data_IF_902285271278
#
_entry.id   IF_902285271278
#
_cell.length_a   1.000
_cell.length_b   1.000
_cell.length_c   1.000
_cell.angle_alpha   90.00
_cell.angle_beta   90.00
_cell.angle_gamma   90.00
#
_symmetry.space_group_name_H-M   'P 1'
#
loop_
_entity.id
_entity.type
_entity.pdbx_description
1 polymer ?
#
# COMPACT_ATOMS: atom_id res chain seq x y z
N UNK A 1 -21.06 30.40 41.76
CA UNK A 1 -20.98 29.51 41.09
C UNK A 1 -19.95 28.69 40.23
N UNK A 2 -18.71 28.86 41.23
CA UNK A 2 -17.38 28.59 40.77
C UNK A 2 -17.29 26.96 39.67
N UNK A 3 -16.63 27.42 38.49
CA UNK A 3 -16.29 26.25 38.06
C UNK A 3 -15.16 25.50 38.49
N UNK A 4 -15.97 24.55 39.38
CA UNK A 4 -14.66 23.37 39.56
C UNK A 4 -13.86 22.88 38.11
N UNK A 5 -12.57 23.03 38.56
CA UNK A 5 -11.22 22.98 37.38
C UNK A 5 -10.93 21.08 37.15
N UNK A 6 -11.75 21.24 36.11
CA UNK A 6 -11.49 19.26 36.16
C UNK A 6 -10.50 18.95 36.10
N UNK A 7 -10.12 18.18 37.28
CA UNK A 7 -8.56 17.72 37.01
C UNK A 7 -8.06 17.19 35.51
N UNK A 8 -7.53 17.08 34.87
CA UNK A 8 -6.84 17.07 33.70
C UNK A 8 -5.63 15.67 33.46
N UNK A 9 -5.28 14.53 33.78
CA UNK A 9 -4.81 13.43 34.45
C UNK A 9 -3.76 12.79 32.88
N UNK A 10 -2.78 13.36 32.80
CA UNK A 10 -1.77 13.06 31.59
C UNK A 10 -1.85 11.66 32.02
N UNK A 11 -1.33 10.80 30.22
CA UNK A 11 -0.88 9.53 30.53
C UNK A 11 0.49 9.52 30.02
N UNK A 12 1.27 9.33 30.90
CA UNK A 12 3.12 9.36 30.37
C UNK A 12 4.04 8.07 30.26
N UNK A 13 4.32 7.76 29.29
CA UNK A 13 5.44 6.37 28.81
C UNK A 13 6.38 6.95 29.15
N UNK A 14 7.23 6.30 30.37
CA UNK A 14 8.47 6.28 30.22
C UNK A 14 9.58 5.68 29.85
N UNK A 15 9.26 4.83 29.32
CA UNK A 15 9.68 3.19 28.46
C UNK A 15 10.72 4.01 27.31
N UNK A 16 12.34 3.47 27.74
CA UNK A 16 13.27 4.33 27.11
C UNK A 16 14.17 2.78 25.83
N UNK A 17 13.89 3.21 24.42
CA UNK A 17 15.06 2.72 23.48
C UNK A 17 15.75 1.54 24.11
N UNK A 18 17.02 1.76 24.62
CA UNK A 18 17.96 0.66 24.42
C UNK A 18 17.94 -0.64 25.57
N UNK A 19 16.94 0.15 26.66
CA UNK A 19 16.15 -1.09 27.48
C UNK A 19 15.53 -2.18 26.63
N UNK A 20 14.21 -1.31 26.29
CA UNK A 20 13.63 -2.17 24.96
C UNK A 20 14.08 -2.92 23.88
N UNK A 21 15.22 -2.49 23.29
CA UNK A 21 15.96 -3.32 22.67
C UNK A 21 16.92 -4.22 22.90
N UNK A 22 17.13 -4.31 24.36
CA UNK A 22 17.69 -5.69 24.77
C UNK A 22 17.33 -6.59 25.04
N UNK A 23 15.58 -6.33 25.43
CA UNK A 23 14.98 -6.95 25.61
C UNK A 23 14.11 -7.90 24.55
N UNK A 24 13.37 -7.13 23.20
CA UNK A 24 13.47 -7.67 21.91
C UNK A 24 14.55 -8.24 21.55
N UNK A 25 15.63 -8.07 21.36
CA UNK A 25 17.07 -8.78 20.68
C UNK A 25 17.01 -10.55 21.11
N UNK A 26 17.13 -10.55 22.50
CA UNK A 26 17.11 -11.38 22.82
C UNK A 26 15.78 -12.47 22.94
N UNK A 27 14.85 -11.84 22.81
CA UNK A 27 13.15 -12.59 22.35
C UNK A 27 13.32 -12.49 20.90
N UNK A 28 13.78 -11.96 20.01
CA UNK A 28 13.76 -12.51 19.07
C UNK A 28 14.71 -13.61 18.85
N UNK A 29 16.09 -13.60 18.96
CA UNK A 29 17.21 -14.84 18.72
C UNK A 29 16.38 -15.58 19.36
N UNK A 30 16.03 -15.84 20.56
CA UNK A 30 15.38 -16.92 21.31
C UNK A 30 14.15 -17.63 20.37
N UNK A 31 13.03 -16.39 19.60
CA UNK A 31 12.28 -16.91 19.04
C UNK A 31 12.93 -17.72 17.93
N UNK A 32 13.79 -17.34 16.60
CA UNK A 32 14.17 -18.47 16.01
C UNK A 32 14.97 -19.12 16.31
N UNK A 33 15.43 -19.81 17.52
CA UNK A 33 16.22 -20.72 17.63
C UNK A 33 15.23 -21.69 18.34
N UNK A 34 13.79 -21.64 18.74
CA UNK A 34 13.43 -22.57 19.30
C UNK A 34 11.87 -22.35 18.28
N UNK A 35 11.99 -22.12 16.63
CA UNK A 35 11.10 -22.36 15.65
C UNK A 35 9.82 -21.65 15.76
N UNK A 36 9.72 -20.43 16.72
CA UNK A 36 8.61 -19.86 16.86
C UNK A 36 8.05 -20.06 18.21
N UNK A 37 8.80 -20.99 18.93
CA UNK A 37 7.76 -21.83 20.28
C UNK A 37 8.48 -20.30 21.52
N UNK A 38 9.03 -19.69 21.69
CA UNK A 38 9.66 -18.84 22.41
C UNK A 38 8.69 -17.69 22.20
N UNK A 39 8.34 -17.42 21.39
CA UNK A 39 7.32 -16.56 20.70
C UNK A 39 6.36 -16.18 22.02
N UNK A 40 5.97 -16.92 22.55
CA UNK A 40 4.79 -16.84 23.57
C UNK A 40 5.06 -16.53 24.81
N UNK A 41 6.56 -16.40 25.34
CA UNK A 41 7.16 -15.53 26.20
C UNK A 41 7.67 -13.92 25.81
N UNK A 42 8.25 -14.01 24.88
CA UNK A 42 8.29 -12.81 24.10
C UNK A 42 7.30 -11.98 24.14
N UNK A 43 6.20 -12.55 23.94
CA UNK A 43 4.49 -11.55 24.15
C UNK A 43 4.54 -11.17 25.57
N UNK A 44 4.89 -12.23 26.29
CA UNK A 44 4.14 -11.52 27.53
C UNK A 44 4.95 -10.54 28.10
N UNK A 45 6.72 -10.73 27.67
CA UNK A 45 7.37 -10.43 28.39
C UNK A 45 7.44 -8.32 27.41
N UNK A 46 7.27 -8.35 26.35
CA UNK A 46 6.66 -7.59 25.87
C UNK A 46 5.61 -6.61 26.18
N UNK A 47 4.36 -7.48 26.69
CA UNK A 47 3.27 -6.47 27.45
C UNK A 47 3.28 -5.96 28.86
N UNK A 48 4.21 -7.17 29.53
CA UNK A 48 4.88 -6.51 30.86
C UNK A 48 5.74 -5.06 30.65
N UNK A 49 6.73 -5.04 29.91
CA UNK A 49 7.38 -4.02 29.54
C UNK A 49 6.49 -2.68 28.96
N UNK A 50 5.53 -2.74 28.56
CA UNK A 50 4.77 -1.95 28.03
C UNK A 50 3.98 -0.99 28.96
N UNK A 51 3.36 -2.13 29.69
CA UNK A 51 2.33 -2.14 30.97
C UNK A 51 2.95 -1.44 31.89
N UNK A 52 4.07 -1.59 32.62
CA UNK A 52 4.73 -1.19 33.37
C UNK A 52 5.28 0.05 33.23
N UNK A 53 5.67 0.72 32.25
CA UNK A 53 5.96 1.26 31.81
C UNK A 53 5.07 2.70 30.98
N UNK A 54 3.90 2.72 31.00
CA UNK A 54 2.60 3.50 30.97
C UNK A 54 2.16 3.56 32.04
N UNK A 55 2.21 4.96 32.50
CA UNK A 55 2.05 5.57 34.04
C UNK A 55 0.71 6.44 33.77
N UNK A 56 -0.34 6.28 34.71
CA UNK A 56 -1.10 7.08 35.23
C UNK A 56 -0.67 8.07 36.57
N UNK A 57 -0.70 9.30 37.07
CA UNK A 57 -0.22 9.77 38.24
C UNK A 57 1.14 8.72 38.83
N UNK A 58 2.53 8.56 37.91
CA UNK A 58 3.32 7.91 38.22
C UNK A 58 3.18 6.38 38.81
N UNK A 59 1.94 5.82 38.76
CA UNK A 59 1.64 4.40 38.65
C UNK A 59 1.37 4.18 37.49
N UNK A 60 2.68 2.66 37.16
CA UNK A 60 2.01 1.84 36.14
C UNK A 60 1.29 0.88 36.39
N UNK A 61 0.86 0.28 34.56
CA UNK A 61 0.35 -1.05 34.89
C UNK A 61 0.97 -2.72 34.46
N UNK A 62 -0.25 -3.72 35.19
CA UNK A 62 0.91 -4.81 35.51
C UNK A 62 0.16 -5.74 34.33
N UNK A 63 1.25 -6.69 34.13
CA UNK A 63 0.09 -7.67 32.96
C UNK A 63 0.82 -9.14 33.73
N UNK A 64 -0.49 -10.09 34.16
CA UNK A 64 -0.36 -11.13 34.70
C UNK A 64 -0.09 -12.06 33.77
N UNK A 65 -0.52 -12.28 32.51
CA UNK A 65 -0.49 -13.67 31.69
C UNK A 65 0.56 -14.54 31.66
N UNK A 66 -0.01 -15.86 31.71
CA UNK A 66 1.42 -16.87 31.98
C UNK A 66 1.59 -17.23 30.35
N UNK A 67 2.72 -17.13 29.70
CA UNK A 67 3.38 -17.64 28.19
C UNK A 67 3.09 -18.83 28.05
N UNK A 68 2.15 -19.92 28.71
CA UNK A 68 1.75 -21.59 28.51
C UNK A 68 0.35 -21.09 28.02
N UNK A 69 -0.43 -19.96 28.36
CA UNK A 69 -1.97 -20.04 28.11
C UNK A 69 -2.15 -19.53 26.56
N UNK A 70 -0.72 -18.48 26.26
CA UNK A 70 -0.64 -18.08 25.05
C UNK A 70 -0.18 -19.35 23.61
N UNK A 71 1.01 -19.68 24.50
CA UNK A 71 1.45 -21.48 23.84
C UNK A 71 0.51 -22.12 23.04
N UNK A 72 -0.41 -22.69 24.31
CA UNK A 72 -1.51 -23.50 23.74
C UNK A 72 -2.76 -22.78 22.91
N UNK A 73 -3.07 -21.66 22.81
CA UNK A 73 -3.70 -21.07 21.61
C UNK A 73 -2.91 -20.88 20.36
N UNK A 74 -1.56 -20.58 20.11
CA UNK A 74 -1.14 -21.04 19.41
C UNK A 74 -1.11 -22.89 18.96
N UNK A 75 -0.54 -23.45 19.47
CA UNK A 75 -0.70 -25.12 19.05
C UNK A 75 -1.90 -25.53 18.57
N UNK A 76 -3.15 -24.99 19.01
CA UNK A 76 -4.29 -25.37 18.63
C UNK A 76 -4.56 -24.86 17.00
N UNK A 77 -3.86 -23.25 17.02
CA UNK A 77 -3.62 -22.47 15.71
C UNK A 77 -3.41 -23.20 14.63
N UNK A 78 -2.05 -23.49 14.87
CA UNK A 78 -1.26 -24.70 14.32
C UNK A 78 -1.57 -25.91 13.90
N UNK A 79 -2.22 -26.70 14.61
CA UNK A 79 -2.72 -28.34 14.34
C UNK A 79 -3.63 -27.57 13.00
N UNK A 80 -4.68 -26.58 13.36
CA UNK A 80 -5.81 -25.75 12.82
C UNK A 80 -4.87 -26.02 11.20
N UNK A 81 -4.24 -25.07 11.19
CA UNK A 81 -3.13 -24.61 10.18
C UNK A 81 -2.58 -25.71 9.29
N UNK A 82 -2.01 -26.91 9.74
CA UNK A 82 -1.21 -28.27 9.24
C UNK A 82 -2.59 -28.48 8.76
N UNK A 83 -3.71 -28.65 9.49
CA UNK A 83 -4.79 -29.36 8.87
C UNK A 83 -5.54 -29.07 7.96
N UNK A 84 -5.55 -27.43 7.13
CA UNK A 84 -5.64 -26.39 6.47
C UNK A 84 -5.20 -27.13 5.06
N UNK A 85 -3.19 -27.24 5.42
CA UNK A 85 -2.92 -27.10 4.39
C UNK A 85 -2.52 -28.58 3.82
N UNK A 86 -2.70 -29.58 4.65
CA UNK A 86 -2.91 -30.91 4.01
C UNK A 86 -4.29 -31.17 3.52
N UNK A 87 -5.40 -30.49 3.81
CA UNK A 87 -6.58 -31.07 2.94
C UNK A 87 -6.65 -30.39 2.10
N UNK A 88 -5.92 -29.71 1.49
CA UNK A 88 -5.83 -29.00 -0.24
C UNK A 88 -5.04 -30.58 -1.08
N UNK A 89 -4.69 -31.41 -0.56
CA UNK A 89 -3.85 -32.46 -0.69
C UNK A 89 -5.25 -33.78 -0.68
N UNK A 90 -5.89 -33.39 -0.31
CA UNK A 90 -7.18 -34.61 -0.33
C UNK A 90 -8.09 -34.44 -1.02
N UNK A 91 -8.89 -32.83 -0.81
CA UNK A 91 -10.14 -32.31 -1.65
C UNK A 91 -9.94 -31.12 -1.69
N UNK A 92 -10.49 -30.50 -2.89
CA UNK A 92 -10.64 -29.12 -2.95
C UNK A 92 -11.71 -28.84 -2.11
N UNK A 93 -12.66 -29.54 -1.99
CA UNK A 93 -13.71 -28.79 -0.79
C UNK A 93 -13.06 -28.81 0.55
N UNK A 94 -12.16 -29.71 1.40
CA UNK A 94 -12.06 -29.48 2.30
C UNK A 94 -11.37 -28.33 2.97
N UNK A 95 -10.40 -27.27 2.42
CA UNK A 95 -9.84 -25.91 2.94
C UNK A 95 -11.47 -24.95 2.64
N UNK A 96 -12.14 -25.22 2.07
CA UNK A 96 -13.33 -24.31 2.14
C UNK A 96 -14.30 -24.64 3.83
N UNK A 97 -14.14 -26.20 3.89
CA UNK A 97 -14.88 -26.31 5.20
C UNK A 97 -13.79 -25.77 6.28
N UNK A 98 -12.69 -26.00 6.39
CA UNK A 98 -11.80 -25.57 6.96
C UNK A 98 -11.88 -23.88 7.29
N UNK A 99 -12.23 -23.05 5.98
CA UNK A 99 -12.23 -22.03 6.51
C UNK A 99 -13.65 -21.14 6.93
N UNK A 100 -14.56 -22.11 6.93
CA UNK A 100 -16.14 -21.55 7.11
C UNK A 100 -16.17 -22.28 8.67
N UNK A 101 -15.81 -23.64 9.18
CA UNK A 101 -15.07 -23.64 10.77
C UNK A 101 -14.53 -22.57 11.44
N UNK A 102 -13.32 -22.15 10.70
CA UNK A 102 -13.21 -20.94 11.29
C UNK A 102 -13.66 -19.36 11.53
N UNK A 103 -14.38 -19.30 10.65
CA UNK A 103 -15.48 -18.06 10.85
C UNK A 103 -16.37 -18.17 11.27
N UNK A 104 -17.18 -19.32 11.49
CA UNK A 104 -18.22 -19.76 12.67
C UNK A 104 -17.30 -19.30 14.09
N UNK A 105 -16.54 -20.04 13.93
CA UNK A 105 -15.23 -20.08 15.61
C UNK A 105 -14.82 -18.31 16.07
N UNK A 106 -14.91 -17.60 14.94
CA UNK A 106 -14.16 -15.94 14.97
C UNK A 106 -14.79 -15.06 16.23
N UNK A 107 -16.20 -15.27 16.13
CA UNK A 107 -17.08 -14.49 17.46
C UNK A 107 -16.39 -14.99 18.48
N UNK A 108 -15.74 -16.17 18.88
CA UNK A 108 -16.10 -16.83 20.05
C UNK A 108 -14.42 -16.74 20.30
N UNK A 109 -13.25 -16.71 19.08
CA UNK A 109 -12.14 -16.44 19.25
C UNK A 109 -11.78 -14.94 19.71
N UNK A 110 -12.52 -13.69 18.96
CA UNK A 110 -12.84 -12.59 19.38
C UNK A 110 -13.33 -12.14 20.64
N UNK A 111 -14.23 -13.02 21.24
CA UNK A 111 -14.86 -12.86 22.69
C UNK A 111 -13.51 -13.29 23.62
N UNK A 112 -13.32 -14.76 23.98
CA UNK A 112 -11.99 -15.07 24.81
C UNK A 112 -10.71 -14.29 24.45
N UNK A 113 -10.31 -13.69 23.32
CA UNK A 113 -9.67 -13.32 23.03
C UNK A 113 -9.33 -11.55 24.10
N UNK A 114 -10.48 -10.98 24.05
CA UNK A 114 -10.37 -10.02 24.87
C UNK A 114 -10.54 -10.10 26.47
N UNK A 115 -11.43 -11.52 26.66
CA UNK A 115 -11.75 -11.79 28.16
C UNK A 115 -10.45 -12.18 29.14
N UNK A 116 -9.11 -12.89 27.64
CA UNK A 116 -7.92 -13.24 28.25
C UNK A 116 -6.71 -11.85 28.24
N UNK A 117 -7.35 -11.08 27.88
CA UNK A 117 -6.25 -9.72 27.48
C UNK A 117 -6.87 -8.68 28.79
N UNK A 118 -7.97 -8.40 28.96
CA UNK A 118 -8.73 -7.90 30.15
C UNK A 118 -8.13 -8.62 31.80
N UNK A 119 -8.46 -9.85 31.80
CA UNK A 119 -8.45 -10.21 32.90
C UNK A 119 -7.33 -10.62 33.50
N UNK A 120 -5.95 -10.34 32.48
CA UNK A 120 -5.04 -10.90 32.30
C UNK A 120 -4.03 -8.99 32.82
N UNK A 121 -4.71 -8.32 32.96
CA UNK A 121 -4.70 -7.00 33.15
C UNK A 121 -4.66 -6.16 34.05
N UNK A 122 -4.21 -5.22 35.07
CA UNK A 122 -4.97 -4.64 35.69
C UNK A 122 -4.33 -3.21 36.10
N UNK A 123 -4.41 -2.37 37.10
CA UNK A 123 -3.86 -1.32 37.53
C UNK A 123 -4.56 -0.58 38.97
N UNK A 124 -3.47 -0.40 39.80
CA UNK A 124 -3.60 0.15 40.93
C UNK A 124 -4.04 -0.97 42.04
N UNK A 125 -3.70 -2.32 41.59
CA UNK A 125 -4.55 -3.57 42.31
C UNK A 125 -5.96 -3.85 42.07
N UNK A 126 -6.57 -3.14 40.88
CA UNK A 126 -8.26 -3.69 40.27
C UNK A 126 -7.52 -3.95 38.95
N UNK A 127 -9.09 -4.96 39.13
CA UNK A 127 -8.26 -6.10 37.60
C UNK A 127 -9.61 -5.54 36.39
N UNK A 128 -9.25 -5.31 35.38
CA UNK A 128 -10.21 -5.29 34.14
C UNK A 128 -11.29 -6.86 34.30
N UNK A 129 -11.96 -6.43 33.38
CA UNK A 129 -13.21 -7.69 32.45
C UNK A 129 -13.70 -6.99 31.69
N UNK A 130 -13.86 -8.33 30.97
CA UNK A 130 -14.70 -8.29 29.50
C UNK A 130 -16.08 -9.04 29.35
N UNK A 131 -17.25 -8.49 28.92
CA UNK A 131 -18.28 -9.13 29.19
C UNK A 131 -19.11 -9.25 27.89
N UNK A 132 -18.71 -9.16 26.97
CA UNK A 132 -19.22 -9.04 25.43
C UNK A 132 -19.64 -11.10 25.39
N UNK A 133 -20.45 -10.63 24.82
CA UNK A 133 -21.28 -12.35 24.25
C UNK A 133 -20.67 -12.57 22.48
N UNK A 134 -20.69 -14.22 22.80
CA UNK A 134 -20.48 -14.03 21.53
C UNK A 134 -21.10 -14.03 20.28
N UNK A 135 -22.72 -14.08 20.63
CA UNK A 135 -23.87 -14.17 19.91
C UNK A 135 -23.44 -12.32 19.25
N UNK A 136 -23.62 -11.24 20.31
CA UNK A 136 -22.98 -9.85 19.95
C UNK A 136 -22.04 -9.56 18.89
N UNK A 137 -20.66 -10.60 18.93
CA UNK A 137 -19.82 -10.59 18.77
C UNK A 137 -20.00 -11.53 17.21
N UNK A 138 -20.86 -12.00 17.15
CA UNK A 138 -21.25 -12.96 15.53
C UNK A 138 -22.16 -11.71 14.85
N UNK A 139 -22.92 -10.82 15.62
CA UNK A 139 -23.76 -9.64 14.75
C UNK A 139 -22.18 -8.97 14.02
N UNK A 140 -21.19 -8.53 15.02
CA UNK A 140 -20.43 -7.24 14.67
C UNK A 140 -19.28 -7.66 13.78
N UNK A 141 -18.85 -9.17 13.92
CA UNK A 141 -17.68 -9.35 12.99
C UNK A 141 -18.24 -10.90 12.15
N UNK A 142 -19.03 -10.88 11.70
CA UNK A 142 -19.64 -11.96 10.87
C UNK A 142 -20.91 -11.36 10.35
N UNK A 143 -22.17 -11.08 10.75
CA UNK A 143 -23.32 -10.55 10.00
C UNK A 143 -22.80 -8.77 9.38
N UNK A 144 -22.55 -8.29 9.92
CA UNK A 144 -22.39 -6.85 9.05
C UNK A 144 -20.99 -6.76 8.10
N UNK A 145 -20.20 -7.46 8.38
CA UNK A 145 -19.58 -7.82 7.07
C UNK A 145 -19.39 -8.75 6.19
N UNK A 146 -21.02 -9.46 6.13
CA UNK A 146 -21.42 -9.72 5.07
C UNK A 146 -21.87 -9.15 4.03
N UNK A 147 -22.47 -7.75 4.81
CA UNK A 147 -23.39 -6.50 4.05
C UNK A 147 -22.65 -5.70 3.47
N UNK A 148 -20.59 -6.67 3.87
CA UNK A 148 -20.11 -5.13 2.65
C UNK A 148 -20.17 -5.47 1.42
N UNK A 149 -20.47 -6.74 0.92
CA UNK A 149 -20.66 -7.24 -0.47
C UNK A 149 -21.87 -6.86 -1.26
N UNK A 150 -23.00 -6.30 -0.28
CA UNK A 150 -24.79 -5.84 -0.72
C UNK A 150 -24.74 -4.25 -1.05
N UNK A 151 -23.50 -3.98 -0.09
CA UNK A 151 -23.36 -2.40 -0.19
C UNK A 151 -22.47 -2.08 -0.85
N UNK A 152 -20.77 -2.54 -1.04
CA UNK A 152 -20.11 -1.90 -1.74
C UNK A 152 -18.78 -1.18 -1.12
N UNK A 153 -19.22 -1.85 0.12
CA UNK A 153 -17.67 -1.06 1.04
C UNK A 153 -18.28 0.02 1.93
N UNK A 154 -19.80 0.57 1.07
CA UNK A 154 -20.40 1.93 2.62
C UNK A 154 -20.88 1.41 3.94
N UNK A 155 -20.96 -0.04 4.12
CA UNK A 155 -21.06 0.01 5.74
C UNK A 155 -19.91 -0.07 6.64
N UNK A 156 -18.62 -0.12 5.21
CA UNK A 156 -17.27 0.04 6.72
C UNK A 156 -17.39 0.68 7.86
N UNK A 157 -17.74 2.08 7.23
CA UNK A 157 -17.66 3.11 8.66
C UNK A 157 -18.89 2.54 9.89
N UNK A 158 -20.08 2.33 9.48
CA UNK A 158 -20.46 1.58 10.71
C UNK A 158 -20.32 0.07 11.25
N UNK A 159 -19.69 -0.75 10.40
CA UNK A 159 -18.79 -2.00 10.94
C UNK A 159 -17.57 -1.28 11.83
N UNK A 160 -17.06 -0.18 11.48
CA UNK A 160 -15.84 -0.25 12.28
C UNK A 160 -16.07 0.70 13.83
N UNK A 161 -17.53 1.84 13.61
CA UNK A 161 -18.14 2.00 14.77
C UNK A 161 -18.94 0.88 15.34
N UNK A 162 -19.68 -0.29 15.05
CA UNK A 162 -20.15 -1.02 15.86
C UNK A 162 -19.33 -1.84 16.34
N UNK A 163 -18.09 -2.37 16.08
CA UNK A 163 -17.04 -3.24 16.49
C UNK A 163 -15.95 -2.24 17.70
N UNK A 164 -16.03 -0.60 17.77
CA UNK A 164 -15.69 0.24 18.74
C UNK A 164 -16.31 0.15 19.71
N UNK A 165 -18.12 0.23 19.64
CA UNK A 165 -19.22 0.06 20.87
C UNK A 165 -19.01 -0.88 21.36
N UNK A 166 -18.46 -2.51 20.37
CA UNK A 166 -19.48 -4.07 21.19
C UNK A 166 -17.53 -4.15 22.17
N UNK A 167 -16.58 -3.41 21.39
CA UNK A 167 -15.37 -3.50 22.46
C UNK A 167 -15.33 -3.01 23.64
N UNK A 168 -15.39 -1.43 23.30
CA UNK A 168 -15.37 -0.31 24.51
C UNK A 168 -16.81 -0.56 25.63
N UNK A 169 -18.20 -1.14 25.07
CA UNK A 169 -19.09 -1.14 25.66
C UNK A 169 -19.00 -1.93 26.68
N UNK A 170 -18.25 -3.53 26.42
CA UNK A 170 -18.15 -4.62 26.87
C UNK A 170 -16.85 -4.68 27.65
N UNK A 171 -16.15 -3.94 27.98
CA UNK A 171 -15.17 -3.77 29.25
C UNK A 171 -15.29 -3.25 30.45
N UNK A 172 -14.69 -3.75 31.57
CA UNK A 172 -15.12 -2.98 32.96
C UNK A 172 -13.61 -3.24 33.34
N UNK A 173 -13.83 -1.92 34.26
CA UNK A 173 -12.52 -1.99 35.49
C UNK A 173 -13.19 -2.00 36.76
N UNK A 174 -12.55 -2.73 37.76
CA UNK A 174 -13.70 -3.31 38.64
C UNK A 174 -14.54 -3.32 38.69
N UNK A 175 -15.52 -3.13 39.33
CA UNK A 175 -17.08 -2.66 38.93
C UNK A 175 -17.57 -2.13 37.60
N UNK A 176 -16.86 -1.05 37.47
CA UNK A 176 -17.42 0.36 36.69
C UNK A 176 -16.96 0.17 35.09
N UNK A 177 -18.04 0.28 34.35
CA UNK A 177 -18.27 -0.04 33.16
C UNK A 177 -18.15 1.24 31.95
N UNK A 178 -17.32 0.62 30.83
CA UNK A 178 -16.78 1.72 29.85
C UNK A 178 -18.11 2.15 29.09
N UNK A 179 -18.58 3.06 28.33
CA UNK A 179 -19.42 3.28 27.98
C UNK A 179 -19.35 4.25 26.80
N UNK A 180 -19.12 4.09 25.62
CA UNK A 180 -19.00 4.68 24.43
C UNK A 180 -20.45 5.53 23.67
N UNK A 181 -20.13 6.58 23.67
CA UNK A 181 -21.51 7.47 23.20
C UNK A 181 -21.25 7.56 21.45
N UNK A 182 -22.62 6.56 20.97
CA UNK A 182 -22.98 6.13 19.46
C UNK A 182 -22.66 7.55 19.03
N UNK A 183 -22.14 7.45 17.83
CA UNK A 183 -21.43 8.45 17.01
C UNK A 183 -21.10 8.58 15.39
N UNK A 184 -21.78 7.27 15.11
CA UNK A 184 -21.39 7.37 13.61
C UNK A 184 -21.91 7.87 12.44
N UNK A 185 -22.14 8.93 12.53
CA UNK A 185 -21.72 9.92 11.22
C UNK A 185 -20.71 10.53 11.50
N UNK A 186 -20.41 10.70 12.90
CA UNK A 186 -18.37 11.13 13.00
C UNK A 186 -17.74 10.46 12.14
N UNK A 187 -18.16 8.74 11.81
CA UNK A 187 -17.37 7.72 11.48
C UNK A 187 -17.24 8.03 9.95
N UNK A 188 -18.08 8.31 9.56
CA UNK A 188 -19.01 8.10 8.36
C UNK A 188 -17.95 9.30 7.76
N UNK A 189 -17.92 10.65 7.91
CA UNK A 189 -16.85 11.83 7.84
C UNK A 189 -15.55 11.64 7.41
N UNK A 190 -15.07 10.49 8.49
CA UNK A 190 -13.80 10.15 8.34
C UNK A 190 -13.18 8.93 7.08
N UNK A 191 -14.14 8.27 6.82
CA UNK A 191 -14.10 7.48 5.98
C UNK A 191 -14.67 7.53 4.35
N UNK A 192 -15.49 9.04 4.54
CA UNK A 192 -15.59 9.77 2.89
C UNK A 192 -13.75 10.86 2.59
N UNK A 193 -13.24 11.07 3.37
CA UNK A 193 -12.35 11.80 3.03
C UNK A 193 -11.56 11.17 2.53
N UNK A 194 -11.07 10.00 2.88
CA UNK A 194 -10.62 9.17 2.87
C UNK A 194 -10.72 8.63 1.32
N UNK A 195 -12.29 8.50 0.99
CA UNK A 195 -12.56 7.98 -0.43
C UNK A 195 -12.38 8.80 -1.66
N UNK A 196 -12.40 10.11 -0.93
CA UNK A 196 -12.21 11.13 -2.13
C UNK A 196 -10.74 11.90 -2.73
N UNK A 197 -9.86 11.10 -1.57
CA UNK A 197 -8.35 11.80 -1.75
C UNK A 197 -7.79 10.80 -2.84
N UNK A 198 -8.16 9.53 -2.71
CA UNK A 198 -7.94 8.56 -3.90
C UNK A 198 -7.92 8.43 -5.18
N UNK A 199 -9.83 8.97 -4.77
CA UNK A 199 -10.83 9.17 -6.01
C UNK A 199 -9.49 10.73 -7.10
N UNK A 200 -9.85 11.51 -6.33
CA UNK A 200 -8.89 12.20 -6.81
C UNK A 200 -7.67 12.60 -7.49
N UNK A 201 -6.53 11.80 -6.64
CA UNK A 201 -5.19 11.25 -6.94
C UNK A 201 -5.40 10.55 -8.70
N UNK A 202 -6.43 9.79 -8.63
CA UNK A 202 -6.63 8.61 -9.67
C UNK A 202 -7.35 9.60 -11.02
N UNK A 203 -7.93 10.07 -11.08
CA UNK A 203 -8.63 10.95 -11.76
C UNK A 203 -7.61 12.01 -12.22
N UNK A 204 -6.88 12.56 -11.61
CA UNK A 204 -5.70 13.71 -11.93
C UNK A 204 -5.02 12.36 -12.91
N UNK A 205 -4.72 11.49 -12.22
CA UNK A 205 -3.44 10.82 -12.93
C UNK A 205 -3.92 9.99 -14.23
N UNK A 206 -5.18 9.86 -14.24
CA UNK A 206 -5.88 9.12 -15.46
C UNK A 206 -5.75 10.32 -17.02
N UNK A 207 -5.92 11.61 -15.85
CA UNK A 207 -5.89 12.84 -17.03
C UNK A 207 -4.42 13.17 -17.56
N UNK A 208 -3.33 13.22 -16.58
CA UNK A 208 -2.10 13.37 -16.40
C UNK A 208 -1.28 13.16 -17.64
N UNK A 209 -1.40 11.05 -17.70
CA UNK A 209 -0.57 10.30 -17.85
C UNK A 209 -0.85 10.18 -18.97
N UNK A 210 -2.15 9.96 -19.68
CA UNK A 210 -2.28 10.12 -20.69
C UNK A 210 -1.70 10.99 -22.06
N UNK A 211 -1.96 12.78 -21.16
CA UNK A 211 -1.44 13.89 -22.05
C UNK A 211 -0.18 13.55 -21.92
N UNK A 212 0.77 13.43 -20.67
CA UNK A 212 2.04 13.40 -21.03
C UNK A 212 2.61 12.32 -21.82
N UNK A 213 1.98 11.27 -22.22
CA UNK A 213 2.38 10.50 -22.93
C UNK A 213 2.40 10.98 -24.76
N UNK A 214 0.80 11.36 -24.82
CA UNK A 214 0.89 12.14 -25.81
C UNK A 214 2.02 13.31 -26.21
N UNK A 215 2.11 14.00 -25.12
CA UNK A 215 3.28 14.84 -25.17
C UNK A 215 4.48 14.36 -25.63
N UNK A 216 5.26 13.15 -25.15
CA UNK A 216 6.57 12.88 -25.56
C UNK A 216 6.38 12.02 -26.50
N UNK A 217 5.09 11.52 -27.33
CA UNK A 217 5.05 10.97 -28.70
C UNK A 217 5.24 12.16 -29.35
N UNK A 218 5.01 13.39 -29.31
CA UNK A 218 4.86 14.58 -29.90
C UNK A 218 6.24 15.13 -30.01
N UNK A 219 6.84 15.51 -28.72
CA UNK A 219 8.42 15.77 -28.86
C UNK A 219 9.33 14.70 -29.57
N UNK A 220 9.17 13.16 -29.42
CA UNK A 220 9.91 12.31 -30.13
C UNK A 220 9.65 12.34 -31.71
N UNK A 221 7.91 12.70 -32.10
CA UNK A 221 7.85 12.93 -33.69
C UNK A 221 9.11 14.32 -34.02
N UNK A 222 9.15 14.85 -33.48
CA UNK A 222 9.46 16.49 -33.40
C UNK A 222 11.07 16.51 -33.83
N UNK A 223 11.69 15.86 -32.77
CA UNK A 223 12.96 15.11 -32.57
C UNK A 223 13.68 14.40 -33.96
N UNK A 224 12.58 13.99 -34.32
CA UNK A 224 12.92 13.05 -35.58
C UNK A 224 12.97 13.58 -36.99
N UNK A 225 11.96 14.51 -36.48
CA UNK A 225 11.52 15.37 -37.91
C UNK A 225 12.98 16.45 -38.50
N UNK A 226 13.88 16.54 -37.51
CA UNK A 226 14.44 17.29 -37.35
C UNK A 226 15.80 16.52 -37.96
N UNK A 227 15.90 15.20 -37.87
CA UNK A 227 17.30 14.50 -38.97
C UNK A 227 16.40 13.74 -40.40
N UNK A 228 15.09 14.80 -40.59
CA UNK A 228 14.75 14.32 -41.95
C UNK A 228 14.91 14.68 -43.07
N UNK A 229 16.42 14.95 -43.31
CA UNK A 229 16.90 15.52 -44.56
C UNK A 229 18.68 14.94 -44.90
N UNK A 230 18.09 13.50 -44.66
CA UNK A 230 19.45 12.51 -44.82
C UNK A 230 18.97 11.17 -45.01
N UNK A 231 17.95 11.00 -45.42
CA UNK A 231 17.67 9.50 -46.34
C UNK A 231 19.28 9.11 -47.22
N UNK A 232 19.79 8.31 -47.11
CA UNK A 232 20.68 7.64 -48.22
C UNK A 232 19.42 6.88 -49.35
N UNK A 233 18.60 6.90 -50.02
CA UNK A 233 18.15 5.71 -50.81
C UNK A 233 18.91 4.98 -51.32
N UNK A 234 18.78 3.86 -50.85
CA UNK A 234 19.41 2.21 -50.91
C UNK A 234 18.55 1.46 -50.99
N UNK A 235 17.34 1.38 -52.13
CA UNK A 235 16.74 0.04 -52.51
C UNK A 235 16.96 -0.32 -53.34
N UNK A 236 18.02 -1.43 -53.31
CA UNK A 236 18.93 -2.10 -54.06
C UNK A 236 18.69 -3.35 -53.90
N UNK A 237 18.66 -4.64 -54.84
CA UNK A 237 18.31 -5.15 -55.18
C UNK A 237 19.17 -6.75 -54.46
N UNK A 238 18.85 -7.95 -54.06
CA UNK A 238 19.98 -8.22 -53.57
C UNK A 238 20.47 -9.25 -54.47
N UNK A 239 21.33 -8.91 -55.31
CA UNK A 239 22.76 -9.82 -56.21
C UNK A 239 23.53 -8.97 -56.40
N UNK A 240 24.43 -9.15 -57.40
CA UNK A 240 25.34 -8.13 -58.00
C UNK A 240 25.97 -7.11 -56.71
N UNK A 241 27.04 -7.46 -55.76
CA UNK A 241 28.57 -6.75 -56.29
C UNK A 241 29.08 -8.05 -55.18
N UNK A 242 29.38 -9.38 -55.37
CA UNK A 242 30.46 -10.37 -54.84
C UNK A 242 31.75 -10.64 -56.15
N UNK A 243 32.21 -9.56 -56.19
CA UNK A 243 33.06 -9.48 -57.51
C UNK A 243 33.82 -7.77 -57.53
N UNK A 244 34.03 -7.39 -57.04
CA UNK A 244 35.16 -6.24 -57.23
C UNK A 244 36.69 -5.55 -56.68
N UNK A 245 36.59 -7.13 -55.28
CA UNK A 245 37.26 -6.34 -54.48
C UNK A 245 38.78 -7.00 -54.39
N UNK A 246 39.44 -7.29 -55.58
CA UNK A 246 40.60 -7.73 -55.55
C UNK A 246 41.41 -6.42 -56.57
N UNK A 247 42.53 -6.50 -56.12
CA UNK A 247 43.83 -5.18 -56.53
C UNK A 247 43.60 -4.10 -55.37
N UNK A 248 44.72 -3.74 -55.17
CA UNK A 248 45.88 -2.35 -54.57
C UNK A 248 45.75 -1.15 -54.15
N UNK A 249 46.26 -1.14 -52.97
CA UNK A 249 47.51 -0.15 -53.02
C UNK A 249 47.10 1.40 -52.53
N UNK A 250 47.94 1.65 -50.89
CA UNK A 250 48.70 2.86 -50.86
C UNK A 250 48.16 4.27 -51.47
N UNK A 251 47.44 5.06 -50.42
CA UNK A 251 48.38 6.44 -49.62
C UNK A 251 47.47 7.27 -49.00
N UNK A 252 48.17 7.78 -47.42
CA UNK A 252 47.78 8.99 -47.16
C UNK A 252 48.24 10.15 -47.11
N UNK A 253 47.78 10.96 -47.83
CA UNK A 253 48.16 12.79 -47.62
C UNK A 253 46.85 13.63 -47.48
N UNK A 254 47.65 14.15 -46.34
CA UNK A 254 47.29 15.94 -45.60
C UNK A 254 46.58 16.37 -45.67
N UNK A 255 45.89 17.49 -45.00
CA UNK A 255 44.76 18.55 -44.93
C UNK A 255 45.38 19.96 -45.60
N UNK A 256 43.77 20.42 -46.04
CA UNK A 256 43.76 22.42 -45.87
C UNK A 256 42.51 22.26 -46.30
N UNK A 257 42.05 22.95 -45.96
CA UNK A 257 40.73 23.81 -46.95
C UNK A 257 40.34 25.07 -46.00
N UNK A 258 40.84 26.27 -46.19
CA UNK A 258 40.18 27.14 -45.21
C UNK A 258 38.82 28.07 -45.93
N UNK A 259 38.66 28.75 -45.63
CA UNK A 259 36.78 29.49 -45.83
C UNK A 259 36.71 30.43 -46.88
N UNK A 260 35.95 30.32 -47.81
CA UNK A 260 34.94 31.56 -48.59
C UNK A 260 33.93 31.41 -48.77
N UNK A 261 33.76 32.77 -48.25
CA UNK A 261 32.20 34.10 -47.89
C UNK A 261 31.89 34.15 -49.38
N UNK A 262 30.41 34.27 -49.59
CA UNK A 262 30.18 35.13 -50.54
C UNK A 262 28.16 35.40 -50.70
N UNK A 263 27.93 36.72 -50.85
CA UNK A 263 26.42 36.93 -50.86
C UNK A 263 26.39 38.50 -51.42
N UNK A 264 25.79 38.68 -52.52
CA UNK A 264 24.07 38.71 -52.69
C UNK A 264 23.66 38.53 -54.06
N UNK A 265 22.41 38.02 -54.39
CA UNK A 265 21.40 38.62 -55.06
C UNK A 265 20.13 38.19 -54.92
N UNK A 266 18.88 38.56 -54.71
CA UNK A 266 18.29 39.91 -55.33
C UNK A 266 16.84 38.99 -56.41
N UNK A 267 15.70 39.66 -56.10
CA UNK A 267 14.70 40.21 -57.06
C UNK A 267 14.60 39.37 -57.94
N UNK A 268 13.04 38.36 -58.00
CA UNK A 268 12.28 38.44 -58.95
C UNK A 268 12.05 39.55 -59.54
N UNK A 269 11.12 39.92 -61.33
CA UNK A 269 9.43 40.23 -60.76
C UNK A 269 8.23 39.43 -61.26
N UNK A 270 6.73 39.83 -60.94
CA UNK A 270 6.32 39.04 -61.29
C UNK A 270 5.75 39.47 -62.98
N UNK A 271 4.70 38.62 -64.10
CA UNK A 271 3.49 39.09 -64.83
C UNK A 271 2.81 38.15 -65.21
N UNK A 272 1.88 37.91 -64.77
CA UNK A 272 0.22 37.88 -65.53
C UNK A 272 0.13 36.44 -66.68
N UNK A 273 -0.75 35.62 -66.45
CA UNK A 273 -2.12 35.71 -67.43
C UNK A 273 -2.14 34.35 -68.60
N UNK A 274 -3.32 34.06 -68.74
CA UNK A 274 -3.55 33.28 -69.80
C UNK A 274 -3.69 31.82 -69.51
N UNK A 275 -4.52 30.91 -69.52
CA UNK A 275 -6.37 30.80 -70.32
C UNK A 275 -6.17 29.86 -71.29
N UNK A 276 -6.45 28.72 -70.71
CA UNK A 276 -7.17 27.68 -71.80
C UNK A 276 -7.01 27.35 -73.25
N UNK A 277 -6.85 26.12 -73.52
CA UNK A 277 -7.41 25.38 -74.38
C UNK A 277 -6.96 23.94 -74.63
N UNK A 278 -7.80 22.95 -74.59
CA UNK A 278 -7.65 21.65 -75.48
C UNK A 278 -8.23 22.04 -76.88
N UNK A 279 -7.70 21.35 -77.47
CA UNK A 279 -8.79 20.20 -78.63
C UNK A 279 -8.40 18.80 -78.69
N UNK A 280 -8.86 18.11 -79.36
CA UNK A 280 -8.47 16.90 -79.94
C UNK A 280 -8.72 16.83 -81.59
N UNK A 281 -7.61 16.23 -82.23
CA UNK A 281 -8.65 15.09 -83.15
C UNK A 281 -7.69 14.51 -84.11
N UNK A 282 -7.86 13.19 -84.59
CA UNK A 282 -7.05 12.38 -85.96
C UNK A 282 -5.39 12.12 -85.60
N UNK A 283 -5.19 11.20 -86.07
CA UNK A 283 -4.80 9.92 -86.61
C UNK A 283 -5.02 9.49 -87.85
N UNK A 284 -3.94 8.91 -87.92
CA UNK A 284 -3.99 8.58 -89.24
C UNK A 284 -2.50 6.57 -89.23
N UNK A 285 -3.01 5.57 -90.10
CA UNK A 285 -2.32 4.53 -90.54
C UNK A 285 -2.03 3.17 -90.08
N UNK A 286 -2.53 2.31 -89.79
CA UNK A 286 -2.02 1.07 -90.03
C UNK A 286 -2.53 0.76 -91.30
N UNK A 287 -1.79 -0.39 -91.96
CA UNK A 287 -1.43 -1.55 -91.74
C UNK A 287 -0.15 -2.42 -91.93
N UNK A 288 0.20 -3.45 -90.67
CA UNK A 288 0.96 -4.52 -91.67
C UNK A 288 1.00 -5.48 -90.63
N UNK A 289 0.40 -6.66 -91.20
CA UNK A 289 0.40 -7.71 -90.16
C UNK A 289 1.15 -8.98 -90.08
N UNK A 290 2.13 -9.85 -89.23
CA UNK A 290 2.05 -10.99 -89.11
C UNK A 290 2.56 -11.59 -88.11
N UNK A 291 2.22 -12.93 -87.27
CA UNK A 291 2.20 -13.85 -86.16
C UNK A 291 2.36 -13.42 -84.84
N UNK A 292 1.18 -14.34 -84.37
CA UNK A 292 0.87 -15.26 -83.09
C UNK A 292 1.39 -14.45 -81.54
N UNK A 293 0.12 -14.54 -81.06
CA UNK A 293 -0.03 -14.23 -79.48
C UNK A 293 -0.01 -15.06 -78.98
N UNK A 294 1.50 -15.55 -78.49
CA UNK A 294 1.58 -16.21 -77.29
C UNK A 294 1.97 -15.27 -76.02
N UNK A 295 1.19 -15.61 -75.09
CA UNK A 295 1.84 -14.86 -73.44
C UNK A 295 3.13 -15.52 -73.14
N UNK A 296 4.03 -14.83 -72.76
CA UNK A 296 5.20 -15.13 -71.68
C UNK A 296 4.41 -15.51 -70.14
N UNK A 297 3.70 -16.54 -69.85
CA UNK A 297 3.30 -16.56 -68.27
C UNK A 297 4.44 -16.25 -67.50
N UNK A 298 4.02 -15.56 -66.44
CA UNK A 298 5.03 -15.47 -65.32
C UNK A 298 3.90 -15.05 -64.36
N UNK A 299 3.36 -15.83 -63.66
CA UNK A 299 2.64 -16.45 -62.51
C UNK A 299 2.43 -15.26 -61.41
N UNK A 300 1.18 -14.52 -61.50
CA UNK A 300 0.62 -13.89 -60.28
C UNK A 300 -0.71 -14.36 -59.72
N UNK A 301 0.28 -16.01 -59.15
CA UNK A 301 -0.84 -16.96 -58.73
C UNK A 301 -0.65 -16.91 -57.08
N UNK A 302 -1.63 -16.89 -55.97
CA UNK A 302 -1.97 -17.54 -55.19
C UNK A 302 -0.61 -17.54 -54.04
N UNK A 303 -0.29 -16.87 -52.70
CA UNK A 303 0.46 -16.62 -52.06
C UNK A 303 -0.59 -17.59 -51.24
N UNK A 304 -0.36 -18.92 -50.87
CA UNK A 304 -0.65 -20.09 -50.05
C UNK A 304 -1.45 -19.42 -48.61
N UNK A 305 -2.49 -19.98 -48.50
CA UNK A 305 -3.15 -19.02 -46.88
C UNK A 305 -1.97 -19.39 -46.07
N UNK A 306 -1.04 -20.65 -45.88
CA UNK A 306 -0.21 -21.50 -45.24
C UNK A 306 0.99 -20.29 -45.28
N UNK A 307 1.52 -19.71 -46.22
CA UNK A 307 2.65 -19.03 -46.22
C UNK A 307 2.32 -18.08 -46.10
N UNK A 308 1.17 -17.10 -45.77
CA UNK A 308 0.81 -16.14 -45.10
C UNK A 308 0.56 -16.37 -43.90
N UNK A 309 0.37 -16.59 -43.47
CA UNK A 309 0.53 -17.70 -42.00
C UNK A 309 1.53 -17.52 -41.20
N UNK A 310 2.91 -18.14 -42.13
CA UNK A 310 4.13 -18.21 -41.81
C UNK A 310 4.85 -17.16 -41.58
N UNK A 311 4.43 -16.23 -42.88
CA UNK A 311 5.20 -14.76 -42.52
C UNK A 311 4.71 -14.32 -41.27
N UNK A 312 3.24 -14.29 -41.45
CA UNK A 312 2.58 -12.97 -40.03
C UNK A 312 2.86 -14.12 -38.88
N UNK A 313 2.83 -15.45 -38.47
CA UNK A 313 3.83 -16.14 -37.23
C UNK A 313 5.70 -15.70 -37.07
N UNK A 314 6.08 -15.41 -38.10
CA UNK A 314 7.56 -14.92 -37.87
C UNK A 314 7.37 -13.72 -38.23
N UNK A 315 6.95 -12.76 -38.31
CA UNK A 315 6.68 -11.07 -38.25
C UNK A 315 6.15 -11.05 -36.92
N UNK A 316 5.48 -11.87 -36.09
CA UNK A 316 5.30 -11.78 -34.89
C UNK A 316 6.17 -12.38 -33.55
N UNK A 317 6.66 -13.13 -34.11
CA UNK A 317 8.13 -13.53 -33.12
C UNK A 317 8.80 -13.06 -33.49
N UNK A 318 9.38 -12.23 -34.54
CA UNK A 318 10.26 -11.19 -34.70
C UNK A 318 10.20 -9.29 -33.95
N UNK A 319 9.34 -9.40 -33.73
CA UNK A 319 8.39 -8.28 -32.86
C UNK A 319 8.11 -8.56 -31.72
N UNK A 320 7.97 -10.36 -31.24
CA UNK A 320 7.93 -10.37 -29.37
C UNK A 320 9.13 -10.27 -29.04
N UNK A 321 10.31 -11.17 -30.06
CA UNK A 321 11.71 -11.03 -29.63
C UNK A 321 12.76 -9.29 -29.56
N UNK A 322 12.09 -8.38 -30.46
CA UNK A 322 12.48 -7.12 -30.63
C UNK A 322 11.69 -6.62 -29.06
N UNK A 323 10.55 -6.99 -29.10
CA UNK A 323 9.66 -6.36 -27.33
C UNK A 323 10.43 -6.91 -26.47
N UNK A 324 10.74 -8.11 -26.39
CA UNK A 324 11.58 -8.54 -25.30
C UNK A 324 12.83 -7.95 -24.94
N UNK A 325 13.61 -8.27 -26.03
CA UNK A 325 14.90 -7.08 -26.15
C UNK A 325 14.99 -5.55 -25.35
N UNK A 326 13.82 -5.05 -26.01
CA UNK A 326 13.76 -3.49 -25.83
C UNK A 326 13.36 -3.15 -23.98
N UNK A 327 12.18 -4.62 -23.64
CA UNK A 327 12.10 -4.34 -22.24
C UNK A 327 13.26 -4.97 -21.26
N UNK A 328 14.08 -5.43 -21.52
CA UNK A 328 15.13 -5.86 -20.89
C UNK A 328 16.10 -5.00 -20.79
N UNK A 329 16.38 -4.23 -22.25
CA UNK A 329 17.43 -3.04 -21.90
C UNK A 329 16.59 -1.92 -21.08
N UNK A 330 15.52 -1.70 -21.46
CA UNK A 330 14.29 -0.45 -20.86
C UNK A 330 14.79 -0.70 -19.27
N UNK A 331 14.96 -2.25 -18.56
CA UNK A 331 15.12 -2.86 -17.07
C UNK A 331 15.95 -2.76 -16.18
N UNK A 332 17.70 -2.50 -17.60
CA UNK A 332 18.79 -2.21 -16.96
C UNK A 332 18.95 -0.92 -16.91
N UNK A 333 18.08 0.18 -17.20
CA UNK A 333 18.46 1.56 -16.85
C UNK A 333 18.54 1.89 -15.04
N UNK A 334 19.29 2.26 -14.53
CA UNK A 334 19.33 3.02 -13.39
C UNK A 334 17.71 3.58 -13.12
N UNK A 335 17.42 4.31 -14.01
CA UNK A 335 17.00 5.26 -14.20
C UNK A 335 15.41 4.52 -13.66
N UNK A 336 15.19 3.57 -14.51
CA UNK A 336 13.72 2.65 -14.05
C UNK A 336 13.87 2.12 -13.26
N UNK A 337 14.68 1.90 -12.19
CA UNK A 337 15.10 0.65 -10.82
C UNK A 337 14.64 1.88 -10.19
N UNK A 338 14.65 3.26 -10.46
CA UNK A 338 14.58 4.46 -9.42
C UNK A 338 13.01 4.65 -9.80
N UNK A 339 12.64 4.67 -10.58
CA UNK A 339 11.46 4.87 -10.71
C UNK A 339 10.04 4.03 -10.57
N UNK A 340 10.84 2.73 -10.30
CA UNK A 340 9.80 0.95 -9.94
C UNK A 340 10.05 1.80 -8.30
N UNK A 341 11.26 2.00 -7.84
CA UNK A 341 11.23 2.24 -6.11
C UNK A 341 10.35 3.45 -5.85
N UNK A 342 10.43 4.56 -6.45
CA UNK A 342 9.62 5.64 -6.30
C UNK A 342 7.70 5.49 -6.18
N UNK A 343 7.59 4.51 -7.43
CA UNK A 343 6.10 4.33 -7.25
C UNK A 343 5.72 3.12 -6.22
N UNK A 344 6.47 2.00 -5.73
CA UNK A 344 6.26 1.62 -4.64
C UNK A 344 6.65 2.58 -3.27
N UNK A 345 7.67 2.97 -3.37
CA UNK A 345 7.33 3.98 -1.98
C UNK A 345 6.36 4.88 -1.80
N UNK A 346 5.77 5.33 -3.10
CA UNK A 346 4.48 6.22 -2.84
C UNK A 346 3.26 5.51 -2.32
N UNK A 347 3.39 4.49 -3.35
CA UNK A 347 2.03 3.14 -3.09
C UNK A 347 1.94 2.84 -1.21
N UNK A 348 3.58 2.91 -0.90
CA UNK A 348 3.46 2.67 0.53
C UNK A 348 3.42 3.70 1.15
N UNK A 349 3.92 4.62 1.10
CA UNK A 349 3.49 6.11 1.98
C UNK A 349 1.89 6.66 1.79
N UNK A 350 1.24 5.90 0.87
CA UNK A 350 -0.88 6.17 0.68
C UNK A 350 -0.95 4.86 1.68
N UNK A 351 -0.82 4.16 1.45
CA UNK A 351 -1.32 3.00 2.22
C UNK A 351 -0.42 3.31 4.07
N UNK A 352 0.39 3.93 4.42
CA UNK A 352 0.76 3.70 5.56
C UNK A 352 -0.38 5.30 6.02
N UNK A 353 -0.43 6.23 5.30
CA UNK A 353 -0.75 7.39 5.69
C UNK A 353 -1.86 7.19 5.38
N UNK A 354 -2.57 6.16 4.98
CA UNK A 354 -4.07 5.49 5.07
C UNK A 354 -4.55 5.36 6.58
N UNK A 355 -3.73 4.17 7.25
CA UNK A 355 -3.86 3.61 8.31
C UNK A 355 -3.58 4.18 9.04
N UNK A 356 -2.32 5.43 9.34
CA UNK A 356 -2.53 6.38 10.32
C UNK A 356 -3.20 7.45 10.22
N UNK A 357 -3.92 7.80 9.22
CA UNK A 357 -5.15 8.80 9.22
C UNK A 357 -6.65 8.16 10.32
N UNK A 358 -6.81 6.92 10.01
CA UNK A 358 -7.77 6.09 10.35
C UNK A 358 -7.24 5.72 12.06
N UNK A 359 -6.05 5.57 12.07
CA UNK A 359 -6.07 5.14 13.87
C UNK A 359 -6.41 6.79 14.47
N UNK A 360 -5.07 7.82 13.72
CA UNK A 360 -5.53 8.78 14.86
C UNK A 360 -6.75 9.56 14.71
N UNK A 361 -7.65 9.29 13.68
CA UNK A 361 -8.97 9.94 13.56
C UNK A 361 -9.87 9.41 14.37
N UNK A 362 -10.40 7.49 14.25
CA UNK A 362 -11.11 6.94 14.79
C UNK A 362 -10.74 6.50 16.08
N UNK A 363 -9.37 7.06 16.48
CA UNK A 363 -9.06 6.73 17.92
C UNK A 363 -9.45 7.96 18.44
N UNK A 364 -9.33 9.13 18.37
CA UNK A 364 -9.87 10.22 18.28
C UNK A 364 -11.28 10.26 18.86
N UNK A 365 -12.06 9.67 17.82
CA UNK A 365 -13.55 9.43 17.85
C UNK A 365 -14.34 8.83 18.81
N UNK A 366 -13.17 7.49 19.59
CA UNK A 366 -13.40 6.86 20.64
C UNK A 366 -13.02 7.31 21.53
N UNK A 367 -11.96 7.84 21.60
CA UNK A 367 -11.62 8.38 23.24
C UNK A 367 -12.59 10.07 23.60
N UNK A 368 -12.59 10.54 22.95
CA UNK A 368 -13.41 11.93 22.83
C UNK A 368 -14.69 11.48 23.14
N UNK A 369 -15.58 9.91 23.00
CA UNK A 369 -16.94 10.10 23.24
C UNK A 369 -16.83 8.34 24.40
N UNK A 370 -15.61 8.10 25.09
CA UNK A 370 -15.74 7.30 25.73
C UNK A 370 -15.73 7.95 27.32
N UNK A 371 -16.43 7.20 28.17
CA UNK A 371 -16.60 7.29 29.54
C UNK A 371 -16.33 6.29 30.60
N UNK A 372 -15.96 6.29 31.46
CA UNK A 372 -15.86 5.49 32.57
C UNK A 372 -16.85 5.94 34.13
N UNK A 373 -17.54 5.75 34.64
CA UNK A 373 -18.70 6.18 35.52
C UNK A 373 -18.01 7.62 35.33
N UNK A 374 -18.12 8.76 36.23
CA UNK A 374 -17.36 9.88 36.44
C UNK A 374 -16.24 10.64 35.35
N UNK A 375 -15.45 9.73 35.21
CA UNK A 375 -14.36 9.65 34.07
C UNK A 375 -15.10 9.83 32.31
N UNK A 376 -13.98 10.50 32.01
CA UNK A 376 -13.86 11.13 30.52
C UNK A 376 -12.54 11.19 30.12
N UNK A 377 -12.50 10.68 28.73
CA UNK A 377 -11.09 10.43 28.41
C UNK A 377 -11.05 11.41 26.96
N UNK A 378 -9.78 12.05 26.93
CA UNK A 378 -9.43 13.24 25.79
C UNK A 378 -8.34 12.79 25.20
N UNK A 379 -8.27 12.67 23.47
CA UNK A 379 -7.72 12.68 22.96
C UNK A 379 -7.12 13.58 21.56
N UNK A 380 -5.90 13.92 21.77
CA UNK A 380 -5.58 14.88 20.73
C UNK A 380 -4.67 14.70 19.77
N UNK A 381 -4.62 13.08 19.24
CA UNK A 381 -3.99 12.31 18.29
C UNK A 381 -3.98 13.14 17.14
N UNK A 382 -2.75 14.14 16.61
CA UNK A 382 -2.56 14.82 15.03
C UNK A 382 -2.60 13.79 13.69
N UNK A 383 -3.44 13.63 12.52
CA UNK A 383 -3.14 13.03 12.15
C UNK A 383 -1.85 12.80 11.06
N UNK A 384 -1.84 14.26 10.84
CA UNK A 384 -0.61 14.82 10.20
C UNK A 384 0.64 14.31 10.91
N UNK A 385 0.76 14.42 12.16
CA UNK A 385 2.05 13.84 13.09
C UNK A 385 2.21 12.50 13.08
N UNK A 386 1.03 12.09 13.20
CA UNK A 386 0.93 10.36 13.12
C UNK A 386 1.72 9.76 11.91
N UNK A 387 1.11 10.06 11.06
CA UNK A 387 1.05 10.31 9.08
C UNK A 387 2.79 10.23 8.77
N UNK A 388 3.38 11.53 9.46
CA UNK A 388 5.07 11.37 9.77
C UNK A 388 5.88 10.29 10.54
N UNK A 389 5.13 10.10 11.61
CA UNK A 389 5.68 8.96 12.58
C UNK A 389 5.89 7.50 12.35
N UNK A 390 4.45 7.19 11.32
CA UNK A 390 4.53 5.77 10.80
C UNK A 390 5.77 6.07 9.95
N UNK A 391 5.84 7.05 8.64
CA UNK A 391 6.13 6.40 7.64
C UNK A 391 7.51 6.82 8.57
N UNK A 392 8.51 7.90 8.91
CA UNK A 392 9.86 7.80 9.30
C UNK A 392 10.31 6.58 10.24
N UNK A 393 8.84 6.14 10.98
CA UNK A 393 9.29 4.44 11.27
C UNK A 393 9.49 3.49 10.53
N UNK A 394 8.70 3.54 9.90
CA UNK A 394 9.00 2.31 8.26
C UNK A 394 10.50 2.89 7.54
N UNK A 395 10.51 3.62 6.87
CA UNK A 395 12.32 4.40 6.26
C UNK A 395 13.21 3.83 7.33
N UNK A 396 13.03 4.00 8.83
CA UNK A 396 14.13 4.18 9.75
C UNK A 396 14.34 2.10 9.90
N UNK A 397 13.08 1.40 9.96
CA UNK A 397 12.87 -0.02 9.97
C UNK A 397 13.41 -0.71 8.60
N UNK A 398 13.26 0.13 7.51
CA UNK A 398 13.81 -0.64 6.12
C UNK A 398 15.58 -0.51 6.42
N UNK A 399 15.78 0.52 6.33
CA UNK A 399 17.08 1.26 6.62
C UNK A 399 18.44 0.36 7.30
N UNK A 400 17.77 -0.17 8.99
CA UNK A 400 18.54 -0.78 9.72
C UNK A 400 18.02 -2.44 9.23
N UNK A 401 17.16 -3.05 8.47
CA UNK A 401 16.96 -4.30 8.14
C UNK A 401 16.18 -5.03 9.43
N UNK A 402 15.27 -4.18 9.79
CA UNK A 402 14.30 -4.50 11.18
C UNK A 402 14.61 -4.00 12.71
N UNK A 403 16.37 -3.71 12.41
CA UNK A 403 16.82 -3.02 13.81
C UNK A 403 15.89 -2.63 14.56
N UNK A 404 15.28 -1.34 13.86
CA UNK A 404 14.74 0.13 14.59
C UNK A 404 13.70 -0.69 14.77
N UNK A 405 12.90 -1.37 14.93
CA UNK A 405 11.59 -1.36 15.57
C UNK A 405 11.39 -1.31 16.86
N UNK A 406 12.09 -1.73 17.93
CA UNK A 406 11.89 -1.23 19.21
C UNK A 406 12.10 0.21 19.36
N UNK A 407 12.73 1.05 18.28
CA UNK A 407 13.04 2.80 18.94
C UNK A 407 11.87 3.01 17.77
N UNK A 408 11.23 2.86 17.20
CA UNK A 408 9.70 2.84 16.52
C UNK A 408 8.39 2.76 17.33
N UNK A 409 8.37 1.61 18.08
CA UNK A 409 7.72 0.97 19.07
C UNK A 409 7.89 1.82 20.54
N UNK A 410 8.53 2.38 21.12
CA UNK A 410 8.84 3.59 21.38
C UNK A 410 8.00 4.91 21.52
N UNK A 411 8.90 5.46 20.11
CA UNK A 411 8.66 6.21 19.54
C UNK A 411 6.84 6.44 19.64
N UNK A 412 6.53 5.16 18.77
CA UNK A 412 4.87 5.38 18.72
C UNK A 412 4.24 5.37 20.29
N UNK A 413 4.67 4.49 21.64
CA UNK A 413 4.09 4.76 22.45
C UNK A 413 4.04 6.09 23.07
N UNK A 414 4.96 6.33 23.21
CA UNK A 414 5.40 7.72 23.57
C UNK A 414 4.39 8.86 22.94
N UNK A 415 4.14 9.26 21.51
CA UNK A 415 3.93 9.67 20.86
C UNK A 415 2.08 9.54 21.71
N UNK A 416 1.03 8.56 21.68
CA UNK A 416 0.42 8.37 21.99
C UNK A 416 -0.13 8.52 22.94
N UNK A 417 0.95 8.14 24.30
CA UNK A 417 0.60 8.46 25.30
C UNK A 417 0.38 10.15 25.76
N UNK A 418 1.40 10.96 25.02
CA UNK A 418 1.34 11.98 25.07
C UNK A 418 0.08 12.93 24.30
N UNK A 419 -0.49 12.11 24.30
CA UNK A 419 -2.02 13.13 23.31
C UNK A 419 -3.34 12.35 23.92
N UNK A 420 -3.12 11.58 24.93
CA UNK A 420 -4.01 10.79 25.35
C UNK A 420 -4.44 11.74 27.10
N UNK A 421 -5.49 11.88 27.38
CA UNK A 421 -5.38 12.80 28.99
C UNK A 421 -7.22 12.21 29.53
N UNK A 422 -7.18 12.19 31.27
CA UNK A 422 -7.99 11.65 31.73
C UNK A 422 -8.96 13.12 32.04
N UNK A 423 -10.02 13.53 32.18
CA UNK A 423 -10.75 14.14 32.63
C UNK A 423 -12.07 13.81 33.50
N UNK A 424 -11.79 14.13 35.05
CA UNK A 424 -12.62 13.90 36.00
C UNK A 424 -12.03 14.51 37.09
N UNK A 425 -12.67 14.82 38.02
CA UNK A 425 -12.06 15.37 39.69
C UNK A 425 -12.05 13.76 40.43
N UNK A 426 -11.13 13.48 40.49
CA UNK A 426 -10.92 12.61 41.60
C UNK A 426 -9.63 12.84 42.93
N UNK A 427 -10.32 13.06 43.48
CA UNK A 427 -8.68 13.17 44.74
C UNK A 427 -8.19 12.00 44.91
N UNK A 428 -7.24 11.55 44.00
CA UNK A 428 -6.55 10.16 44.92
C UNK A 428 -5.74 10.17 45.57
N UNK A 429 -5.40 11.55 46.35
CA UNK A 429 -4.53 11.65 47.49
C UNK A 429 -5.27 11.87 48.82
N UNK A 430 -6.74 11.95 48.62
CA UNK A 430 -7.25 11.88 50.05
C UNK A 430 -7.59 10.39 49.92
N UNK A 431 -7.47 9.36 49.37
CA UNK A 431 -7.14 7.65 50.04
C UNK A 431 -6.05 7.33 50.17
N UNK A 432 -5.29 8.02 51.34
CA UNK A 432 -4.25 7.45 51.55
C UNK A 432 -4.35 7.07 53.12
N UNK A 433 -5.76 7.76 53.61
CA UNK A 433 -6.10 7.20 55.12
C UNK A 433 -7.57 6.06 54.79
N UNK A 434 -7.31 5.24 55.49
CA UNK A 434 -8.88 4.35 55.45
C UNK A 434 -9.20 3.41 53.80
N UNK A 435 -8.91 1.94 54.30
CA UNK A 435 -10.39 0.95 53.44
C UNK A 435 -10.71 1.42 52.15
N UNK A 436 -10.14 0.74 51.41
CA UNK A 436 -10.08 -0.09 49.76
C UNK A 436 -12.12 0.30 49.62
N UNK A 437 -12.52 1.10 48.88
CA UNK A 437 -13.44 1.20 47.51
C UNK A 437 -13.47 2.75 47.03
N UNK A 438 -13.99 2.66 46.07
CA UNK A 438 -13.89 3.28 44.65
C UNK A 438 -12.83 3.98 44.15
N UNK A 439 -13.23 4.31 42.52
CA UNK A 439 -12.43 5.05 42.03
C UNK A 439 -10.82 5.05 41.87
N UNK A 440 -10.13 3.72 40.98
CA UNK A 440 -8.97 4.26 40.17
C UNK A 440 -8.42 3.69 39.10
N UNK A 441 -9.49 3.70 37.88
CA UNK A 441 -9.66 3.99 36.46
C UNK A 441 -8.26 4.01 35.38
N UNK A 442 -8.50 3.54 34.25
CA UNK A 442 -8.29 4.98 33.06
C UNK A 442 -7.21 4.81 32.21
N UNK A 443 -6.81 3.12 32.26
CA UNK A 443 -5.58 2.83 31.15
C UNK A 443 -5.20 1.62 30.57
N UNK A 444 -6.01 0.53 30.41
CA UNK A 444 -6.24 -1.16 30.46
C UNK A 444 -6.96 -0.67 28.70
N UNK A 445 -8.14 0.46 28.38
CA UNK A 445 -8.32 0.22 27.30
C UNK A 445 -7.33 0.97 26.18
N UNK A 446 -6.01 1.79 27.18
CA UNK A 446 -5.08 2.36 26.26
C UNK A 446 -4.02 0.50 26.00
N UNK A 447 -3.92 -0.05 27.48
CA UNK A 447 -2.75 -0.98 27.04
C UNK A 447 -3.60 -1.85 26.08
N UNK A 448 -5.01 -2.63 26.17
CA UNK A 448 -5.62 -3.76 25.03
C UNK A 448 -5.25 -2.81 23.62
N UNK A 449 -6.31 -1.41 23.48
CA UNK A 449 -6.04 -1.19 22.42
C UNK A 449 -4.73 -0.80 21.32
N UNK A 450 -3.70 -0.85 22.28
CA UNK A 450 -2.21 -0.57 21.40
C UNK A 450 -1.75 -1.89 21.26
N UNK A 451 -2.52 -2.96 21.76
CA UNK A 451 -2.16 -4.59 20.93
C UNK A 451 -2.98 -4.84 20.00
N UNK A 452 -4.06 -4.17 19.68
CA UNK A 452 -5.12 -4.61 18.70
C UNK A 452 -4.43 -3.73 17.55
N UNK A 453 -4.26 -2.45 17.74
CA UNK A 453 -3.25 -1.62 17.19
C UNK A 453 -2.06 -2.29 16.36
N UNK A 454 -1.35 -2.70 17.23
CA UNK A 454 -0.29 -4.07 16.97
C UNK A 454 0.15 -4.92 16.26
N UNK A 455 -1.15 -5.40 16.18
CA UNK A 455 -1.76 -6.73 15.57
C UNK A 455 -1.89 -6.70 13.69
N UNK A 456 -1.96 -5.28 13.29
CA UNK A 456 -1.67 -4.85 11.92
C UNK A 456 -0.74 -3.74 11.43
N UNK A 457 -0.03 -4.29 11.81
CA UNK A 457 1.67 -2.80 11.62
C UNK A 457 2.71 -4.36 11.17
#
# INVERSE_FOLDING_TARGET
>A
MDSVSQKITPIIFKGKTAEYFGIWIVNLLLTIITLGIYSAWAKVRRKKYFYHNTLIESVGFDYHAKPISILKGRMIAFAFFMGYSFSANISPVLPIAFMLILFIFLPWLVVRGSIFNARNSSHRGLRFDFVGTVGQAAKVFIVLPLLTFFTLGLIIPYISHEKSQFLVNNHRFGLSQFEMRRVVKQFYKVYLIILIIPLIIGILAAIAVPAYQQYMIKAASQANAGTQYVQPFVALQPSIVLAANEATDESEADAAMPTVERVYSENAPDASLEANQMPADMSENTPDQAVDMQEPTANTQDLTELEQQKMLEEIMQKQEQASKGKMQEILKQPLYLLIVLAVFGLYAFFIFGFVAYLQARIGNLIWNNTKIDQLTFQSKLRARDFIWLYFSNIVAIMLTFGLATPWAQIRLARYRASKISIIGDVDFDQFVGDKKAEVKATGEEIAEMFDVDLSFG
#
